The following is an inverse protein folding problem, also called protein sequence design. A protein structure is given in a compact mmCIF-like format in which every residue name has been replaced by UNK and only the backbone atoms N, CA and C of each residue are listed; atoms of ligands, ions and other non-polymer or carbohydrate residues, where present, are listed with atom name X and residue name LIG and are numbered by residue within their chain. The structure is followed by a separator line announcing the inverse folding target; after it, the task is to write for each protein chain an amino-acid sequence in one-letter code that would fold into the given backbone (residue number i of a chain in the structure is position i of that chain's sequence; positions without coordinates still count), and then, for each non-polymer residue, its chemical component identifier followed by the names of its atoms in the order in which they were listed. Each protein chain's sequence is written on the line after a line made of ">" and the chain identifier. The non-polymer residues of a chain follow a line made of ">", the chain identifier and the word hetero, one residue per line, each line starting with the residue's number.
data_IF_488762453763
#
_entry.id   IF_488762453763
#
_cell.length_a   1.000
_cell.length_b   1.000
_cell.length_c   1.000
_cell.angle_alpha   90.00
_cell.angle_beta   90.00
_cell.angle_gamma   90.00
#
_symmetry.space_group_name_H-M   'P 1'
#
loop_
_entity.id
_entity.type
_entity.pdbx_description
1 polymer ?
#
# COMPACT_ATOMS: atom_id res chain seq x y z
N UNK A 1 5.82 3.80 23.94
CA UNK A 1 4.66 4.03 23.35
C UNK A 1 3.47 3.18 23.57
N UNK A 2 2.02 4.03 23.97
CA UNK A 2 1.31 3.02 23.85
C UNK A 2 1.10 1.86 23.53
N UNK A 3 0.43 0.34 23.55
CA UNK A 3 0.40 -0.52 22.49
C UNK A 3 -1.89 -0.28 21.63
N UNK A 4 -1.61 -0.15 20.59
CA UNK A 4 -2.81 0.15 19.68
C UNK A 4 -4.52 -0.93 20.66
N UNK A 5 -4.88 -0.46 20.71
CA UNK A 5 -6.10 -1.28 21.62
C UNK A 5 -7.19 -1.50 20.77
N UNK A 6 -7.61 -2.74 20.69
CA UNK A 6 -8.63 -3.69 20.34
C UNK A 6 -10.00 -2.50 20.43
N UNK A 7 -10.69 -2.05 19.64
CA UNK A 7 -11.87 -1.69 20.03
C UNK A 7 -13.64 -2.32 19.33
N UNK A 8 -13.04 -3.27 18.40
CA UNK A 8 -13.77 -4.14 18.03
C UNK A 8 -13.13 -5.32 17.73
N UNK A 9 -13.30 -6.43 17.64
CA UNK A 9 -12.52 -7.82 17.18
C UNK A 9 -13.05 -7.80 16.28
N UNK A 10 -14.45 -7.71 15.44
CA UNK A 10 -14.83 -8.26 13.97
C UNK A 10 -15.58 -9.67 13.87
N UNK A 11 -15.68 -10.16 15.42
CA UNK A 11 -16.11 -11.69 15.83
C UNK A 11 -17.72 -11.72 15.32
N UNK A 12 -17.79 -12.21 14.27
CA UNK A 12 -19.68 -12.73 14.24
C UNK A 12 -20.07 -13.95 14.55
N UNK A 13 -21.28 -14.32 14.93
CA UNK A 13 -21.91 -15.98 14.97
C UNK A 13 -21.78 -16.41 13.45
N UNK A 14 -22.03 -17.36 12.84
CA UNK A 14 -21.86 -17.87 11.60
C UNK A 14 -23.35 -17.45 10.73
N UNK A 15 -24.29 -16.90 11.68
CA UNK A 15 -25.53 -16.48 10.99
C UNK A 15 -25.68 -14.90 10.84
N UNK A 16 -24.96 -13.99 11.08
CA UNK A 16 -24.75 -12.68 11.21
C UNK A 16 -25.11 -12.19 9.79
N UNK A 17 -25.83 -10.84 9.59
CA UNK A 17 -25.82 -10.61 7.90
C UNK A 17 -25.01 -9.32 8.03
N UNK A 18 -24.60 -8.90 9.01
CA UNK A 18 -23.58 -7.24 9.55
C UNK A 18 -22.34 -7.61 8.84
N UNK A 19 -22.01 -7.61 7.91
CA UNK A 19 -19.75 -6.97 8.21
C UNK A 19 -19.79 -6.68 9.29
N UNK A 20 -18.81 -7.01 9.77
CA UNK A 20 -18.27 -6.92 10.88
C UNK A 20 -16.86 -6.58 10.77
N UNK A 21 -15.70 -5.68 11.12
CA UNK A 21 -14.66 -6.04 10.68
C UNK A 21 -13.73 -5.66 11.92
N UNK A 22 -12.21 -6.06 12.03
CA UNK A 22 -11.87 -5.74 13.26
C UNK A 22 -11.08 -4.25 13.16
N UNK A 23 -11.66 -3.53 14.64
CA UNK A 23 -11.48 -1.47 14.67
C UNK A 23 -10.52 -1.65 16.05
N UNK A 24 -9.99 -0.51 15.85
CA UNK A 24 -8.87 -0.14 16.76
C UNK A 24 -8.27 1.13 16.84
N UNK A 25 -8.24 1.76 18.56
CA UNK A 25 -7.80 2.60 19.25
C UNK A 25 -6.69 2.96 18.60
N UNK A 26 -6.26 3.92 17.87
CA UNK A 26 -4.69 4.74 17.91
C UNK A 26 -4.12 5.42 18.38
N UNK A 27 -3.33 5.49 19.47
CA UNK A 27 -2.87 6.53 20.09
C UNK A 27 -1.68 7.66 19.06
N UNK A 28 -1.09 6.40 18.60
CA UNK A 28 -0.04 7.31 17.83
C UNK A 28 -0.43 7.20 15.89
N UNK A 29 -0.34 8.36 15.75
CA UNK A 29 -1.04 9.07 14.30
C UNK A 29 0.38 9.63 13.73
N UNK A 30 0.68 9.25 12.39
CA UNK A 30 1.57 9.94 11.25
C UNK A 30 0.46 11.12 10.34
N UNK A 31 0.62 11.57 9.93
CA UNK A 31 -0.15 12.15 8.40
C UNK A 31 1.12 12.85 7.88
N UNK A 32 0.93 12.75 6.39
CA UNK A 32 2.01 13.36 5.07
C UNK A 32 0.74 13.56 4.21
N UNK A 33 1.48 14.98 4.29
CA UNK A 33 0.26 15.74 3.18
C UNK A 33 1.54 16.22 2.20
N UNK A 34 0.89 16.76 0.78
CA UNK A 34 1.23 17.40 -0.18
C UNK A 34 3.06 16.41 -0.24
N UNK A 35 3.16 15.48 -0.28
CA UNK A 35 4.52 15.40 -0.38
C UNK A 35 4.70 13.98 -1.72
N UNK A 36 5.49 14.57 -2.17
CA UNK A 36 6.18 13.30 -2.87
C UNK A 36 7.36 12.29 -2.42
N UNK A 37 6.94 11.12 -2.69
CA UNK A 37 8.43 10.21 -2.37
C UNK A 37 8.37 9.14 -3.88
N UNK A 38 9.70 9.47 -4.22
CA UNK A 38 10.48 9.21 -5.16
C UNK A 38 11.67 8.65 -5.07
N UNK A 39 11.91 7.65 -6.03
CA UNK A 39 13.69 7.03 -6.42
C UNK A 39 13.73 6.53 -5.15
N UNK A 40 13.03 6.26 -4.03
CA UNK A 40 13.48 5.32 -2.91
C UNK A 40 13.72 4.38 -3.16
N UNK A 41 15.19 3.68 -2.36
CA UNK A 41 15.26 1.86 -2.31
C UNK A 41 15.51 1.87 -1.02
N UNK A 42 14.57 0.64 -0.78
CA UNK A 42 14.50 0.18 0.52
C UNK A 42 14.31 -1.71 0.46
N UNK A 43 15.05 -2.09 1.24
CA UNK A 43 15.37 -3.67 1.58
C UNK A 43 13.47 -4.53 1.66
N UNK A 44 12.97 -3.69 2.77
CA UNK A 44 11.56 -4.10 3.13
C UNK A 44 10.57 -3.38 1.88
N UNK A 45 10.63 -2.11 2.18
CA UNK A 45 9.88 -0.72 1.22
C UNK A 45 10.85 0.19 0.51
N UNK A 46 10.06 0.12 -0.38
CA UNK A 46 11.31 1.72 -1.39
C UNK A 46 11.05 2.42 -0.53
N UNK A 47 9.21 3.01 -0.25
CA UNK A 47 9.29 4.23 0.35
C UNK A 47 8.69 4.52 1.52
N UNK A 48 8.18 3.95 2.43
CA UNK A 48 7.43 3.66 3.50
C UNK A 48 6.80 2.45 4.08
N UNK A 49 7.46 1.92 5.43
CA UNK A 49 7.40 1.15 5.90
C UNK A 49 6.49 1.22 6.83
N UNK A 50 4.99 0.57 7.17
CA UNK A 50 3.96 0.97 8.31
C UNK A 50 3.55 -0.14 9.15
N UNK A 51 3.97 -0.62 10.23
CA UNK A 51 3.68 -1.61 11.21
C UNK A 51 2.79 -1.67 11.89
N UNK A 52 2.13 -0.28 13.11
CA UNK A 52 1.32 0.32 14.08
C UNK A 52 1.05 1.07 13.57
N UNK A 53 -0.39 2.16 14.73
CA UNK A 53 -0.65 3.01 14.42
C UNK A 53 -1.26 3.23 13.64
N UNK A 54 -1.98 4.80 13.27
CA UNK A 54 -2.50 5.28 12.12
C UNK A 54 -1.79 6.18 11.44
N UNK A 55 -1.45 5.69 10.03
CA UNK A 55 -0.89 6.55 8.90
C UNK A 55 -1.63 7.23 8.15
N UNK A 56 -1.83 8.55 7.81
CA UNK A 56 -2.57 8.85 6.88
C UNK A 56 -1.45 9.67 5.48
N UNK A 57 -1.96 9.58 4.23
CA UNK A 57 -1.52 9.87 3.35
C UNK A 57 -2.67 11.09 2.34
N UNK A 58 -2.26 12.17 2.41
CA UNK A 58 -3.03 12.97 1.56
C UNK A 58 -2.47 14.01 0.56
N UNK A 59 -3.20 13.65 -0.38
CA UNK A 59 -2.48 14.33 -2.14
C UNK A 59 -0.98 14.50 -1.99
N UNK A 60 -0.80 12.61 -1.70
CA UNK A 60 0.66 12.11 -1.84
C UNK A 60 1.10 11.80 -3.12
N UNK A 61 2.51 11.85 -3.80
CA UNK A 61 2.57 10.74 -5.06
C UNK A 61 4.18 10.42 -4.26
N UNK A 62 3.80 9.17 -5.01
CA UNK A 62 4.58 7.64 -4.63
C UNK A 62 5.35 7.45 -6.01
N UNK A 63 6.42 7.67 -6.50
CA UNK A 63 6.90 7.47 -7.97
C UNK A 63 8.28 6.89 -8.41
N UNK A 64 8.51 5.34 -8.58
CA UNK A 64 9.57 4.97 -8.90
C UNK A 64 9.90 4.31 -7.79
N UNK A 65 9.41 3.66 -6.63
CA UNK A 65 10.25 3.48 -5.82
C UNK A 65 10.28 1.88 -5.55
N UNK A 66 11.49 1.46 -5.34
CA UNK A 66 11.87 -0.33 -5.65
C UNK A 66 12.12 -0.51 -4.14
N UNK A 67 11.79 -1.79 -3.84
CA UNK A 67 12.25 -2.53 -3.41
C UNK A 67 12.73 -3.94 -3.45
N UNK A 68 13.26 -4.76 -2.41
CA UNK A 68 13.63 -6.22 -2.76
C UNK A 68 13.04 -7.10 -2.07
N UNK A 69 12.20 -6.88 -0.76
CA UNK A 69 11.50 -8.42 -0.40
C UNK A 69 10.08 -7.95 -0.43
N UNK A 70 9.55 -6.93 0.00
CA UNK A 70 8.15 -6.71 0.33
C UNK A 70 7.50 -5.80 -0.67
N UNK A 71 8.04 -4.15 -1.45
CA UNK A 71 7.29 -3.41 -2.45
C UNK A 71 8.08 -2.63 -2.57
N UNK A 72 7.37 -1.67 -3.41
CA UNK A 72 8.85 -0.79 -4.22
C UNK A 72 7.71 0.53 -3.19
N UNK A 73 6.75 0.53 -2.98
CA UNK A 73 5.83 1.91 -2.90
C UNK A 73 5.66 2.10 -1.41
N UNK A 74 4.76 1.44 -0.79
CA UNK A 74 4.09 1.25 0.73
C UNK A 74 4.18 -0.21 0.82
N UNK A 75 4.42 -0.28 2.18
CA UNK A 75 4.26 -1.92 2.98
C UNK A 75 3.36 -1.97 3.96
N UNK A 76 2.05 -1.75 4.49
CA UNK A 76 1.73 -2.18 5.38
C UNK A 76 1.64 -3.81 6.22
N UNK A 77 2.63 -3.71 6.96
CA UNK A 77 3.47 -4.95 7.71
C UNK A 77 2.30 -5.13 8.54
N UNK A 78 2.37 -6.77 9.19
CA UNK A 78 1.96 -7.86 9.77
C UNK A 78 1.73 -6.59 11.22
N UNK A 79 0.94 -6.32 11.77
CA UNK A 79 0.06 -5.65 12.87
C UNK A 79 -1.37 -5.08 13.33
N UNK A 80 -1.29 -4.21 13.40
CA UNK A 80 -2.68 -3.51 13.55
C UNK A 80 -2.77 -2.10 12.83
N UNK A 81 -1.86 -1.68 12.18
CA UNK A 81 -1.80 -0.45 11.64
C UNK A 81 -2.94 0.03 10.56
N UNK A 82 -3.39 1.09 10.28
CA UNK A 82 -4.37 1.78 9.76
C UNK A 82 -3.67 2.42 8.73
N UNK A 83 -3.77 2.76 7.16
CA UNK A 83 -3.16 3.04 6.45
C UNK A 83 -4.31 3.43 6.01
N UNK A 84 -4.61 5.10 5.19
CA UNK A 84 -6.05 5.60 4.71
C UNK A 84 -4.79 6.51 3.58
N UNK A 85 -5.09 6.22 2.02
CA UNK A 85 -4.93 7.20 0.80
C UNK A 85 -6.04 8.37 1.08
N UNK A 86 -5.76 9.01 0.68
CA UNK A 86 -6.79 10.31 0.02
C UNK A 86 -5.84 11.34 -1.10
N UNK A 87 -6.58 11.58 -2.40
CA UNK A 87 -6.15 11.94 -3.41
C UNK A 87 -4.55 11.48 -3.86
N UNK A 88 -4.48 10.66 -3.28
CA UNK A 88 -3.12 9.60 -3.51
C UNK A 88 -2.78 9.55 -4.69
N UNK A 89 -1.40 9.69 -5.49
CA UNK A 89 -1.01 8.58 -7.09
C UNK A 89 0.36 8.18 -6.57
N UNK A 90 0.24 6.59 -7.41
CA UNK A 90 1.44 5.55 -7.54
C UNK A 90 1.67 5.77 -8.82
N UNK A 91 2.55 6.04 -9.12
CA UNK A 91 2.82 5.85 -10.48
C UNK A 91 4.84 5.40 -10.56
N UNK A 92 4.60 4.12 -11.70
CA UNK A 92 5.88 3.13 -12.37
C UNK A 92 6.40 3.43 -13.52
N UNK A 93 7.08 4.40 -13.71
CA UNK A 93 7.57 4.55 -15.46
C UNK A 93 8.95 3.89 -15.30
N UNK A 94 10.11 3.36 -14.38
CA UNK A 94 10.68 2.46 -14.37
C UNK A 94 10.90 0.97 -14.22
N UNK A 95 11.82 0.24 -14.69
CA UNK A 95 11.58 -0.97 -14.65
C UNK A 95 11.95 -1.29 -13.08
N UNK A 96 13.54 -0.45 -12.75
CA UNK A 96 14.10 -1.03 -11.51
C UNK A 96 14.74 0.45 -11.19
N UNK A 97 15.81 -0.01 -10.05
CA UNK A 97 16.53 0.79 -9.61
C UNK A 97 18.25 0.79 -9.40
N UNK A 98 19.03 0.74 -10.39
CA UNK A 98 20.28 0.40 -9.39
C UNK A 98 21.52 1.56 -8.28
N UNK A 99 21.50 0.44 -7.19
CA UNK A 99 22.34 1.73 -6.31
C UNK A 99 23.85 1.18 -6.48
N UNK A 100 24.85 2.13 -6.78
CA UNK A 100 25.94 1.67 -7.28
C UNK A 100 26.22 1.04 -6.15
N UNK A 101 27.23 -0.40 -6.10
CA UNK A 101 28.11 -1.20 -5.50
C UNK A 101 27.13 -1.86 -4.29
N UNK A 102 25.72 -1.96 -4.54
CA UNK A 102 24.75 -2.72 -3.50
C UNK A 102 24.12 -3.75 -4.00
N UNK A 103 22.95 -3.36 -4.98
CA UNK A 103 22.22 -4.27 -5.98
C UNK A 103 21.44 -3.54 -6.25
N UNK A 104 20.52 -4.00 -7.67
CA UNK A 104 19.59 -3.79 -7.96
C UNK A 104 18.48 -4.09 -7.76
N UNK A 105 17.37 -3.19 -7.09
CA UNK A 105 15.55 -2.96 -6.95
C UNK A 105 15.01 -2.97 -7.95
N UNK A 106 14.04 -3.70 -7.35
CA UNK A 106 13.51 -4.34 -8.96
C UNK A 106 11.79 -4.71 -8.39
N UNK A 107 11.43 -5.10 -7.57
CA UNK A 107 9.97 -4.88 -6.69
C UNK A 107 9.32 -3.93 -7.00
N UNK A 108 8.30 -3.13 -7.91
CA UNK A 108 7.87 -1.91 -8.06
C UNK A 108 6.43 -1.93 -7.58
N UNK A 109 6.14 -3.08 -6.96
CA UNK A 109 4.46 -3.34 -5.92
C UNK A 109 4.59 -1.58 -5.12
N UNK A 110 3.31 -1.03 -5.69
CA UNK A 110 2.79 0.10 -5.05
C UNK A 110 2.25 0.26 -3.72
N UNK A 111 1.39 -0.79 -3.54
CA UNK A 111 0.97 -1.53 -1.61
C UNK A 111 1.03 -3.30 -1.55
N UNK A 112 1.75 -3.04 -1.03
CA UNK A 112 1.23 -4.63 -0.22
C UNK A 112 0.82 -4.43 1.02
N UNK A 113 -0.42 -4.77 1.56
CA UNK A 113 -0.78 -5.57 3.00
C UNK A 113 -1.06 -6.54 3.31
N UNK A 114 -0.23 -6.77 4.72
CA UNK A 114 -0.68 -7.87 5.75
C UNK A 114 -0.90 -7.35 6.92
N UNK A 115 -1.09 -6.28 6.90
CA UNK A 115 -1.83 -5.77 8.11
C UNK A 115 -3.07 -6.22 8.77
N UNK A 116 -3.62 -6.28 9.93
CA UNK A 116 -5.22 -6.25 10.44
C UNK A 116 -5.83 -5.12 10.88
N UNK A 117 -5.23 -3.65 10.10
CA UNK A 117 -5.40 -2.91 10.36
C UNK A 117 -5.84 -2.24 9.15
N UNK A 118 -7.11 -1.44 8.91
CA UNK A 118 -7.98 -1.13 8.00
C UNK A 118 -6.77 -0.55 6.93
N UNK A 119 -7.32 -0.53 5.54
CA UNK A 119 -6.63 0.02 4.26
C UNK A 119 -8.08 1.00 4.05
N UNK A 120 -7.44 2.22 3.31
CA UNK A 120 -8.47 3.08 2.29
C UNK A 120 -7.92 3.42 1.94
N UNK A 121 -8.91 3.49 0.35
CA UNK A 121 -8.11 3.97 -0.99
C UNK A 121 -9.28 4.89 -1.33
N UNK A 122 -8.88 6.16 -0.90
CA UNK A 122 -10.26 7.03 -1.69
C UNK A 122 -9.45 8.51 -2.94
N UNK A 123 -10.55 8.38 -3.50
CA UNK A 123 -9.94 9.06 -5.27
C UNK A 123 -7.95 8.98 -5.07
N UNK A 124 -7.81 7.41 -5.14
CA UNK A 124 -6.67 7.29 -5.31
C UNK A 124 -6.07 6.51 -6.97
N UNK A 125 -4.89 7.06 -7.87
CA UNK A 125 -4.92 6.34 -8.88
C UNK A 125 -3.14 5.61 -8.96
N UNK A 126 -3.48 4.70 -9.14
CA UNK A 126 -2.28 3.70 -9.85
C UNK A 126 -2.08 3.34 -10.85
N UNK A 127 -0.74 3.94 -11.47
CA UNK A 127 -0.67 3.35 -12.77
C UNK A 127 1.18 2.61 -13.30
N UNK A 128 1.04 2.02 -13.59
CA UNK A 128 1.94 1.15 -14.17
C UNK A 128 2.18 1.73 -15.81
N UNK A 129 3.10 2.33 -16.13
CA UNK A 129 3.46 2.72 -17.40
C UNK A 129 4.54 1.34 -18.35
N UNK A 130 5.50 0.68 -17.61
CA UNK A 130 6.20 -0.39 -17.92
C UNK A 130 5.85 -1.41 -18.86
N UNK A 131 6.09 -1.61 -20.26
CA UNK A 131 5.19 -2.71 -20.83
C UNK A 131 5.46 -3.96 -20.43
N UNK A 132 6.51 -4.06 -20.15
CA UNK A 132 6.82 -5.31 -19.54
C UNK A 132 5.80 -6.30 -18.56
N UNK A 133 5.51 -7.60 -18.28
CA UNK A 133 4.77 -7.79 -17.93
C UNK A 133 5.40 -8.17 -16.72
N UNK A 134 4.90 -7.58 -15.49
CA UNK A 134 5.73 -7.58 -14.24
C UNK A 134 5.42 -8.86 -13.52
N UNK A 135 6.51 -9.91 -12.86
CA UNK A 135 5.83 -11.20 -12.30
C UNK A 135 5.25 -10.48 -11.11
N UNK A 136 5.06 -9.59 -10.73
CA UNK A 136 4.68 -8.73 -9.15
C UNK A 136 3.59 -8.25 -9.36
N UNK A 137 2.49 -8.61 -8.64
CA UNK A 137 1.33 -7.39 -8.35
C UNK A 137 1.61 -6.47 -7.74
N UNK A 138 1.01 -5.55 -8.63
CA UNK A 138 0.98 -3.86 -8.52
C UNK A 138 -0.05 -3.67 -7.46
N UNK A 139 -1.03 -4.35 -7.18
CA UNK A 139 -1.49 -4.28 -5.45
C UNK A 139 -1.51 -5.47 -4.99
N UNK A 140 -1.08 -5.88 -3.50
CA UNK A 140 -0.93 -6.94 -3.16
C UNK A 140 -1.36 -6.89 -1.37
N UNK A 141 -2.49 -7.80 -1.56
CA UNK A 141 -3.65 -7.62 -0.19
C UNK A 141 -3.51 -9.24 0.33
N UNK A 142 -2.70 -9.35 1.52
CA UNK A 142 -2.91 -10.64 1.97
C UNK A 142 -3.78 -10.79 3.22
N UNK A 143 -3.37 -9.39 4.36
CA UNK A 143 -4.54 -8.72 4.78
C UNK A 143 -4.87 -7.82 5.19
N UNK A 144 -6.23 -6.88 4.98
CA UNK A 144 -6.26 -5.63 5.59
C UNK A 144 -7.14 -4.94 6.68
N UNK A 145 -7.53 -6.63 7.40
CA UNK A 145 -8.91 -6.01 8.22
C UNK A 145 -10.42 -6.07 8.06
N UNK A 146 -10.15 -4.99 7.11
CA UNK A 146 -11.30 -4.12 6.05
C UNK A 146 -10.49 -3.46 4.92
N UNK A 147 -10.61 -3.79 4.03
CA UNK A 147 -10.23 -3.17 2.32
C UNK A 147 -11.53 -2.23 1.81
N UNK A 148 -11.13 -0.41 1.96
CA UNK A 148 -12.11 -0.02 0.91
C UNK A 148 -11.59 0.68 0.18
N UNK A 149 -12.00 0.76 -0.90
CA UNK A 149 -11.77 1.44 -2.14
C UNK A 149 -12.87 1.58 -3.38
N UNK A 150 -12.75 3.55 -3.05
CA UNK A 150 -14.24 3.99 -2.95
C UNK A 150 -14.49 4.14 -4.88
N UNK A 151 -15.34 4.70 -5.62
CA UNK A 151 -15.56 4.65 -7.11
C UNK A 151 -15.06 5.82 -7.89
N UNK A 152 -13.79 6.47 -7.11
CA UNK A 152 -13.26 7.22 -7.97
C UNK A 152 -11.60 6.95 -8.56
N UNK A 153 -11.37 5.77 -7.12
CA UNK A 153 -10.05 5.28 -7.15
C UNK A 153 -10.36 4.34 -8.34
N UNK A 154 -8.78 4.43 -9.02
CA UNK A 154 -8.47 3.87 -10.46
C UNK A 154 -6.82 2.74 -10.26
N UNK A 155 -6.85 1.77 -11.29
CA UNK A 155 -6.09 1.01 -11.35
C UNK A 155 -5.79 0.74 -12.81
N UNK A 156 -4.66 1.22 -13.54
CA UNK A 156 -4.03 0.95 -14.85
C UNK A 156 -2.65 0.13 -15.02
N UNK A 157 -2.93 -0.98 -15.71
CA UNK A 157 -1.60 -1.63 -16.48
C UNK A 157 -1.50 -1.61 -17.47
N UNK A 158 -0.98 -1.04 -18.70
CA UNK A 158 -0.16 -1.20 -19.45
C UNK A 158 -0.51 -2.35 -20.24
N UNK A 159 -1.50 -3.13 -20.64
CA UNK A 159 -1.10 -4.52 -21.33
C UNK A 159 -1.42 -4.26 -22.44
N UNK A 160 0.20 -4.71 -23.12
CA UNK A 160 0.61 -4.76 -24.84
C UNK A 160 -0.25 -5.50 -25.45
N UNK A 161 -1.10 -4.99 -25.90
CA UNK A 161 -2.14 -5.86 -27.18
C UNK A 161 -1.25 -6.87 -27.57
N UNK A 162 -1.91 -8.38 -27.48
CA UNK A 162 -2.06 -9.59 -28.20
C UNK A 162 -3.43 -9.93 -28.56
N UNK A 163 -3.68 -9.58 -29.42
CA UNK A 163 -4.77 -10.58 -29.93
C UNK A 163 -4.47 -12.00 -30.24
N UNK A 164 -5.77 -12.55 -29.53
CA UNK A 164 -5.57 -14.40 -30.01
C UNK A 164 -7.01 -13.93 -30.51
#
# INVERSE_FOLDING_TARGET
>A
MNPDKPRKLGCVQENATHEIHPLWNYDSRVIFEDTVFMENAGLAAGAVYISNGFAKFQRCTFRDNFGIHQTGHVYSAYGTGRVDFEDCSFTRTKKSMAVLNISTFNKPTFLYSESGGPLKLKNTTMISLDPDRNSYSMLDISSGGFVDMDETSTYNAVKDNIFY
#
